data_IF_168107011652
#
_entry.id   IF_168107011652
#
_cell.length_a   1.000
_cell.length_b   1.000
_cell.length_c   1.000
_cell.angle_alpha   90.00
_cell.angle_beta   90.00
_cell.angle_gamma   90.00
#
_symmetry.space_group_name_H-M   'P 1'
#
loop_
_entity.id
_entity.type
_entity.pdbx_description
1 polymer ?
#
# COMPACT_ATOMS: atom_id res chain seq x y z
N UNK A 1 -3.99 -23.24 -6.59
CA UNK A 1 -4.31 -22.03 -7.08
C UNK A 1 -5.20 -21.20 -6.40
N UNK A 2 -5.85 -21.45 -5.59
CA UNK A 2 -6.66 -20.34 -4.63
C UNK A 2 -5.96 -19.88 -3.63
N UNK A 3 -4.82 -20.34 -2.87
CA UNK A 3 -3.54 -19.43 -2.27
C UNK A 3 -3.15 -18.12 -2.77
N UNK A 4 -3.35 -17.79 -3.91
CA UNK A 4 -2.16 -17.26 -4.57
C UNK A 4 -3.04 -15.94 -4.65
N UNK A 5 -4.57 -15.87 -4.42
CA UNK A 5 -5.25 -14.74 -4.55
C UNK A 5 -5.55 -14.34 -3.35
N UNK A 6 -5.70 -15.31 -1.79
CA UNK A 6 -5.81 -14.97 -0.54
C UNK A 6 -4.40 -14.50 -0.30
N UNK A 7 -3.57 -14.92 -0.99
CA UNK A 7 -1.59 -14.32 -0.49
C UNK A 7 -2.00 -12.65 -0.84
N UNK A 8 -2.48 -12.54 -2.45
CA UNK A 8 -2.56 -11.12 -2.49
C UNK A 8 -3.17 -9.96 -2.04
N UNK A 9 -4.92 -10.95 -1.93
CA UNK A 9 -5.53 -9.57 -0.52
C UNK A 9 -4.83 -9.87 0.79
N UNK A 10 -4.21 -10.56 1.43
CA UNK A 10 -3.63 -10.49 2.61
C UNK A 10 -2.79 -9.02 2.68
N UNK A 11 -1.68 -9.34 1.60
CA UNK A 11 -0.33 -8.57 1.07
C UNK A 11 -1.41 -6.96 1.14
N UNK A 12 -2.78 -6.59 0.30
CA UNK A 12 -3.05 -5.31 0.09
C UNK A 12 -3.59 -5.03 1.22
N UNK A 13 -4.54 -5.45 2.35
CA UNK A 13 -4.73 -5.45 3.61
C UNK A 13 -3.34 -4.80 4.50
N UNK A 14 -2.60 -5.87 4.16
CA UNK A 14 -1.07 -4.98 5.34
C UNK A 14 -0.71 -3.82 4.78
N UNK A 15 -0.38 -3.48 3.68
CA UNK A 15 -0.33 -2.53 2.45
C UNK A 15 -0.97 -1.50 3.15
N UNK A 16 -2.21 -1.24 3.27
CA UNK A 16 -3.01 -0.47 3.70
C UNK A 16 -3.01 -0.41 5.31
N UNK A 17 -2.74 -1.31 5.99
CA UNK A 17 -2.41 -1.10 7.60
C UNK A 17 -1.23 -0.41 7.57
N UNK A 18 0.20 -0.46 7.43
CA UNK A 18 1.14 -0.10 7.18
C UNK A 18 0.71 1.49 6.72
N UNK A 19 0.28 1.70 5.44
CA UNK A 19 -0.16 3.48 4.73
C UNK A 19 -0.66 4.03 5.97
N UNK A 20 -1.66 3.60 6.93
CA UNK A 20 -2.41 4.43 7.89
C UNK A 20 -1.32 4.49 8.92
N UNK A 21 -0.48 3.47 9.65
CA UNK A 21 0.18 3.71 9.86
C UNK A 21 1.53 5.34 9.95
N UNK A 22 2.10 5.09 8.64
CA UNK A 22 2.64 6.23 7.88
C UNK A 22 2.11 7.68 7.90
N UNK A 23 0.78 7.51 7.50
CA UNK A 23 0.13 8.69 7.67
C UNK A 23 -0.32 9.60 8.87
N UNK A 24 -0.19 8.80 9.78
CA UNK A 24 -0.71 9.26 11.77
C UNK A 24 1.18 9.96 11.53
N UNK A 25 2.25 8.93 11.52
CA UNK A 25 3.62 9.11 11.60
C UNK A 25 3.68 11.05 11.16
N UNK A 26 2.96 10.89 9.52
CA UNK A 26 3.83 12.21 8.75
C UNK A 26 2.72 13.14 9.65
N UNK A 27 1.62 13.01 10.14
CA UNK A 27 0.45 14.49 10.82
C UNK A 27 1.31 14.65 12.14
N UNK A 28 1.99 13.62 12.81
CA UNK A 28 2.41 14.00 14.05
C UNK A 28 3.60 14.99 13.65
N UNK A 29 4.88 14.50 12.46
CA UNK A 29 5.59 15.36 12.37
C UNK A 29 5.49 16.98 11.65
N UNK A 30 4.34 17.00 11.02
CA UNK A 30 3.81 17.97 10.68
C UNK A 30 2.98 18.69 11.96
N UNK A 31 2.81 18.28 12.61
CA UNK A 31 2.63 18.78 14.11
C UNK A 31 3.42 19.72 14.54
N UNK A 32 4.87 18.76 14.87
CA UNK A 32 5.99 18.91 15.47
C UNK A 32 6.51 20.15 14.92
N UNK A 33 6.63 20.44 13.43
CA UNK A 33 6.92 21.34 12.72
C UNK A 33 6.55 22.41 12.86
N UNK A 34 5.25 22.43 13.28
CA UNK A 34 4.48 23.83 13.42
C UNK A 34 5.08 24.44 15.14
N UNK A 35 5.44 24.28 15.74
CA UNK A 35 6.32 24.27 16.90
C UNK A 35 7.80 24.85 17.08
N UNK A 36 8.58 23.86 15.98
CA UNK A 36 9.40 23.98 15.40
C UNK A 36 10.22 23.99 14.07
N UNK A 37 9.79 24.83 13.17
CA UNK A 37 10.06 24.65 11.91
C UNK A 37 11.30 24.60 11.23
N UNK A 38 12.37 24.95 12.24
CA UNK A 38 13.87 24.85 11.57
C UNK A 38 14.30 23.42 11.75
N UNK A 39 13.64 22.76 12.32
CA UNK A 39 14.37 21.22 12.95
C UNK A 39 14.60 20.23 11.70
N UNK A 40 15.81 20.55 11.20
CA UNK A 40 16.40 19.32 10.51
C UNK A 40 16.15 17.83 10.63
N UNK A 41 15.88 17.35 12.11
CA UNK A 41 15.59 15.93 12.29
C UNK A 41 14.55 15.89 11.61
N UNK A 42 13.50 16.71 12.30
CA UNK A 42 12.20 16.49 11.70
C UNK A 42 11.53 16.60 9.83
N UNK A 43 12.85 17.69 9.70
CA UNK A 43 12.60 17.08 8.08
C UNK A 43 13.63 16.14 7.54
N UNK A 44 14.33 15.70 7.95
CA UNK A 44 14.75 14.31 7.64
C UNK A 44 14.04 12.97 7.82
N UNK A 45 13.18 12.78 8.84
CA UNK A 45 12.14 12.32 9.30
C UNK A 45 10.88 12.15 8.20
N UNK A 46 10.36 13.56 8.32
CA UNK A 46 9.33 13.61 6.83
C UNK A 46 9.61 13.44 5.69
N UNK A 47 10.97 13.69 5.13
CA UNK A 47 11.47 12.98 3.77
C UNK A 47 11.41 11.40 3.81
N UNK A 48 11.55 10.52 4.94
CA UNK A 48 11.70 9.12 5.12
C UNK A 48 10.47 8.60 4.94
N UNK A 49 9.54 9.30 5.88
CA UNK A 49 7.98 9.21 5.96
C UNK A 49 7.41 9.01 4.57
N UNK A 50 7.60 9.89 3.82
CA UNK A 50 7.18 10.65 2.66
C UNK A 50 7.44 9.43 1.52
N UNK A 51 9.20 9.05 1.59
CA UNK A 51 9.34 7.86 0.72
C UNK A 51 8.55 6.78 0.69
N UNK A 52 8.40 6.47 2.01
CA UNK A 52 8.01 4.74 2.05
C UNK A 52 6.55 4.71 2.32
N UNK A 53 5.42 6.26 2.45
CA UNK A 53 4.02 6.15 1.65
C UNK A 53 4.09 6.24 0.44
N UNK A 54 5.11 6.88 -0.67
CA UNK A 54 4.88 6.29 -1.74
C UNK A 54 5.52 4.45 -2.46
N UNK A 55 6.40 4.61 -1.97
CA UNK A 55 6.47 3.13 -1.85
C UNK A 55 5.50 1.91 -1.40
N UNK A 56 4.70 2.47 -0.11
CA UNK A 56 3.45 1.50 -0.07
C UNK A 56 2.34 1.97 -0.60
N UNK A 57 2.43 2.56 -1.43
CA UNK A 57 1.00 3.43 -2.52
C UNK A 57 1.26 2.29 -3.91
N UNK A 58 2.20 2.34 -4.29
CA UNK A 58 3.30 1.79 -5.37
C UNK A 58 2.70 0.23 -5.18
N UNK A 59 2.97 -0.51 -4.08
CA UNK A 59 2.99 -2.13 -3.41
C UNK A 59 1.12 -2.10 -3.64
N UNK A 60 0.74 -1.07 -2.81
CA UNK A 60 -0.93 -1.64 -2.80
C UNK A 60 -1.13 -1.24 -4.42
N UNK A 61 -0.55 -0.89 -5.15
CA UNK A 61 -1.33 -0.43 -6.90
C UNK A 61 -0.81 -2.03 -7.44
N UNK A 62 0.43 -2.38 -7.49
CA UNK A 62 0.92 -3.29 -7.93
C UNK A 62 0.18 -4.69 -7.68
N UNK A 63 -0.40 -4.84 -6.34
CA UNK A 63 -0.94 -6.01 -5.52
C UNK A 63 -2.32 -6.21 -5.71
N UNK A 64 -3.14 -4.80 -6.26
CA UNK A 64 -4.54 -4.52 -6.84
C UNK A 64 -4.16 -5.14 -8.23
N UNK A 65 -3.09 -4.71 -8.90
CA UNK A 65 -3.45 -4.78 -10.14
C UNK A 65 -3.09 -6.43 -10.56
N UNK A 66 -2.37 -7.17 -9.53
CA UNK A 66 -2.44 -8.83 -8.95
C UNK A 66 -3.50 -9.66 -9.24
N UNK A 67 -4.20 -9.11 -8.39
CA UNK A 67 -5.59 -9.58 -7.71
C UNK A 67 -6.95 -9.26 -9.00
N UNK A 68 -6.75 -8.04 -9.58
CA UNK A 68 -8.00 -7.69 -11.10
C UNK A 68 -7.20 -8.44 -12.51
N UNK A 69 -5.59 -9.13 -12.54
CA UNK A 69 -5.10 -10.03 -13.56
C UNK A 69 -5.55 -11.81 -13.10
N UNK A 70 -6.06 -11.74 -12.02
CA UNK A 70 -5.97 -13.38 -11.35
C UNK A 70 -7.33 -12.78 -11.55
N UNK A 71 -8.38 -12.53 -11.02
CA UNK A 71 -9.98 -12.40 -11.49
C UNK A 71 -9.67 -12.41 -13.04
N UNK A 72 -9.57 -11.81 -13.32
CA UNK A 72 -9.61 -11.92 -14.96
C UNK A 72 -9.33 -12.76 -15.91
N UNK A 73 -8.03 -13.79 -14.99
CA UNK A 73 -7.83 -14.79 -15.78
C UNK A 73 -9.24 -16.17 -15.01
N UNK A 74 -9.21 -16.29 -14.53
CA UNK A 74 -10.22 -17.46 -13.51
C UNK A 74 -12.02 -16.93 -14.24
N UNK A 75 -12.39 -15.80 -14.53
CA UNK A 75 -13.41 -15.37 -15.13
C UNK A 75 -13.69 -16.24 -16.70
N UNK A 76 -12.26 -16.30 -17.36
CA UNK A 76 -12.31 -16.43 -18.36
C UNK A 76 -11.84 -18.10 -19.08
N UNK A 77 -11.38 -19.08 -17.42
CA UNK A 77 -10.99 -20.24 -17.15
C UNK A 77 -12.56 -20.91 -17.22
N UNK A 78 -13.59 -20.47 -17.07
CA UNK A 78 -14.95 -20.84 -16.46
C UNK A 78 -15.92 -20.95 -17.59
N UNK A 79 -15.54 -20.21 -18.95
CA UNK A 79 -16.25 -20.10 -19.68
C UNK A 79 -16.02 -20.90 -20.92
N UNK A 80 -14.75 -21.64 -20.44
CA UNK A 80 -14.41 -22.51 -21.90
C UNK A 80 -14.27 -24.09 -21.82
N UNK A 81 -15.64 -24.45 -20.56
CA UNK A 81 -15.98 -25.35 -19.50
C UNK A 81 -17.27 -25.75 -19.92
N UNK A 82 -18.47 -24.78 -20.27
CA UNK A 82 -19.47 -25.02 -20.55
C UNK A 82 -19.84 -25.84 -22.14
N UNK A 83 -20.24 -26.86 -22.42
CA UNK A 83 -20.66 -27.90 -23.30
C UNK A 83 -22.08 -27.10 -24.66
#
# INVERSE_FOLDING_TARGET
MKDSCVLYQFQYKKAKETLAVLEKQKAQIDFNLKTNPICSILHKELRTVNLNIKITENEIEHTKSAILKYESKNDFSIKETQP
#
